data_IF_997727770245
#
_entry.id   IF_997727770245
#
_cell.length_a   1.000
_cell.length_b   1.000
_cell.length_c   1.000
_cell.angle_alpha   90.00
_cell.angle_beta   90.00
_cell.angle_gamma   90.00
#
_symmetry.space_group_name_H-M   'P 1'
#
loop_
_entity.id
_entity.type
_entity.pdbx_description
1 polymer ?
#
# COMPACT_ATOMS: atom_id res chain seq x y z
N UNK A 1 5.36 8.63 7.97
CA UNK A 1 4.64 8.97 6.82
C UNK A 1 3.54 7.46 6.78
N UNK A 2 2.92 7.72 6.28
CA UNK A 2 1.82 6.73 5.82
C UNK A 2 2.22 7.11 4.04
N UNK A 3 1.87 5.69 3.69
CA UNK A 3 1.55 5.28 2.04
C UNK A 3 0.34 4.49 1.67
N UNK A 4 -0.92 5.00 1.20
CA UNK A 4 -1.10 6.72 1.32
C UNK A 4 -1.71 7.25 2.16
N UNK A 5 -1.31 8.80 2.09
CA UNK A 5 -2.18 9.40 3.40
C UNK A 5 -3.35 9.49 3.15
N UNK A 6 -4.04 9.89 4.91
CA UNK A 6 -5.49 9.56 4.51
C UNK A 6 -6.63 10.19 3.58
N UNK A 7 -6.25 11.44 3.63
CA UNK A 7 -6.67 11.93 1.72
C UNK A 7 -6.85 11.65 0.81
N UNK A 8 -5.60 10.58 0.72
CA UNK A 8 -5.65 10.16 -0.98
C UNK A 8 -6.25 8.61 -0.46
N UNK A 9 -6.14 7.85 0.58
CA UNK A 9 -6.99 6.69 0.49
C UNK A 9 -8.65 6.88 0.58
N UNK A 10 -9.27 8.28 1.47
CA UNK A 10 -10.37 8.82 1.53
C UNK A 10 -10.88 8.98 0.20
N UNK A 11 -10.08 9.66 -0.82
CA UNK A 11 -10.88 10.10 -2.32
C UNK A 11 -10.60 8.71 -3.47
N UNK A 12 -10.15 7.58 -2.66
CA UNK A 12 -9.58 6.23 -3.69
C UNK A 12 -10.99 5.42 -3.06
N UNK A 13 -11.41 5.49 -1.84
CA UNK A 13 -12.30 4.57 -1.82
C UNK A 13 -13.41 5.32 -1.95
N UNK A 14 -13.73 7.00 -2.50
CA UNK A 14 -14.86 7.47 -2.28
C UNK A 14 -15.81 7.86 -1.63
N UNK A 15 -14.78 7.70 -0.12
CA UNK A 15 -15.41 7.88 1.50
C UNK A 15 -15.28 9.72 1.87
N UNK A 16 -16.20 10.08 2.15
CA UNK A 16 -15.88 11.76 2.30
C UNK A 16 -16.42 11.94 3.34
N UNK A 17 -16.92 10.60 4.46
CA UNK A 17 -17.65 10.67 5.60
C UNK A 17 -16.09 10.79 6.79
N UNK A 18 -16.05 11.32 7.53
CA UNK A 18 -14.93 11.22 8.55
C UNK A 18 -15.48 10.10 9.34
N UNK A 19 -16.48 9.39 10.05
CA UNK A 19 -17.13 8.18 10.90
C UNK A 19 -16.20 7.19 10.09
N UNK A 20 -15.55 6.91 9.07
CA UNK A 20 -14.92 5.91 8.40
C UNK A 20 -13.12 5.88 8.79
N UNK A 21 -12.86 6.89 9.16
CA UNK A 21 -11.16 7.66 8.97
C UNK A 21 -10.72 6.60 9.96
N UNK A 22 -11.27 6.13 11.24
CA UNK A 22 -10.07 5.38 11.98
C UNK A 22 -10.09 3.79 11.14
N UNK A 23 -11.31 3.30 10.23
CA UNK A 23 -11.19 2.07 9.75
C UNK A 23 -10.22 2.14 8.31
N UNK A 24 -10.50 3.10 7.78
CA UNK A 24 -9.52 3.96 6.93
C UNK A 24 -7.72 3.87 7.26
N UNK A 25 -7.86 4.30 8.18
CA UNK A 25 -6.10 4.34 9.31
C UNK A 25 -5.68 3.13 9.62
N UNK A 26 -6.92 2.36 10.36
CA UNK A 26 -6.13 0.57 10.54
C UNK A 26 -6.04 0.13 8.84
N UNK A 27 -6.85 0.15 7.74
CA UNK A 27 -6.35 -0.42 6.60
C UNK A 27 -5.29 0.35 5.90
N UNK A 28 -4.74 1.29 6.23
CA UNK A 28 -4.16 1.74 5.71
C UNK A 28 -2.40 1.13 6.22
N UNK A 29 -2.71 0.88 7.75
CA UNK A 29 -1.14 0.23 8.58
C UNK A 29 -1.27 -1.36 8.03
N UNK A 30 -2.74 -1.75 8.05
CA UNK A 30 -2.34 -2.71 7.28
C UNK A 30 -1.67 -2.93 6.00
N UNK A 31 -2.29 -2.22 4.92
CA UNK A 31 -1.63 -2.24 3.51
C UNK A 31 -0.26 -1.73 3.36
N UNK A 32 -0.11 -1.22 4.12
CA UNK A 32 1.82 -0.69 4.64
C UNK A 32 2.29 -1.74 5.03
N UNK A 33 1.93 -2.35 6.21
CA UNK A 33 2.79 -3.22 6.51
C UNK A 33 3.20 -4.46 5.32
N UNK A 34 1.76 -5.08 4.66
CA UNK A 34 2.06 -5.87 3.90
C UNK A 34 3.11 -5.44 2.52
N UNK A 35 3.33 -4.15 2.18
CA UNK A 35 3.82 -3.35 1.19
C UNK A 35 5.53 -3.46 1.49
N UNK A 36 5.75 -3.09 3.02
CA UNK A 36 7.09 -3.62 3.20
C UNK A 36 7.28 -4.64 3.37
N UNK A 37 6.32 -5.96 3.78
CA UNK A 37 6.59 -7.29 3.68
C UNK A 37 6.74 -7.46 2.08
N UNK A 38 6.99 -7.10 1.39
CA UNK A 38 7.12 -7.43 0.18
C UNK A 38 7.79 -7.14 -0.46
N UNK A 39 8.10 -5.55 -0.02
CA UNK A 39 9.62 -4.90 -0.70
C UNK A 39 10.52 -5.39 -0.34
N UNK A 40 10.88 -5.77 0.90
CA UNK A 40 11.69 -6.54 1.38
C UNK A 40 12.19 -6.42 2.84
N UNK A 41 10.74 -5.74 3.70
CA UNK A 41 10.67 -5.49 5.29
C UNK A 41 11.23 -4.34 5.88
N UNK A 42 12.21 -3.31 4.67
CA UNK A 42 12.31 -2.14 5.25
C UNK A 42 11.43 -1.27 5.43
N UNK A 43 10.92 -0.39 6.22
CA UNK A 43 9.85 0.16 6.06
C UNK A 43 9.79 1.39 5.02
N UNK A 44 8.46 1.84 4.83
CA UNK A 44 8.02 2.65 3.55
C UNK A 44 9.12 4.03 3.79
N UNK A 45 8.56 4.23 5.11
CA UNK A 45 9.30 5.86 5.57
C UNK A 45 10.97 5.78 5.59
N UNK A 46 11.83 5.08 5.39
CA UNK A 46 12.91 5.17 5.26
C UNK A 46 13.20 4.87 3.51
N UNK A 47 12.19 4.20 2.79
CA UNK A 47 12.42 4.09 1.01
C UNK A 47 12.01 5.56 0.87
N UNK A 48 11.28 5.81 1.36
CA UNK A 48 10.45 7.41 0.80
C UNK A 48 10.19 7.72 1.41
N UNK A 49 11.17 9.04 2.07
CA UNK A 49 11.14 10.43 2.80
C UNK A 49 10.10 11.40 3.33
N UNK A 50 9.64 11.44 1.55
CA UNK A 50 8.29 12.44 1.62
C UNK A 50 7.65 12.02 0.69
N UNK A 51 6.38 12.84 0.93
CA UNK A 51 5.14 12.03 -0.54
C UNK A 51 5.82 12.76 -1.88
N UNK A 52 5.92 13.28 -2.22
CA UNK A 52 6.60 13.99 -3.54
C UNK A 52 7.34 12.68 -3.98
N UNK A 53 8.03 12.13 -3.35
CA UNK A 53 9.02 11.21 -3.49
C UNK A 53 9.13 9.79 -3.69
N UNK A 54 7.88 9.49 -3.22
CA UNK A 54 6.83 7.97 -3.46
C UNK A 54 6.44 8.12 -4.76
N UNK A 55 7.14 7.00 -5.55
CA UNK A 55 6.31 6.91 -7.47
C UNK A 55 5.09 6.77 -7.11
N UNK A 56 4.48 6.86 -8.96
CA UNK A 56 3.25 6.78 -8.68
C UNK A 56 2.46 5.41 -8.62
N UNK A 57 2.98 4.30 -9.09
CA UNK A 57 3.38 2.92 -9.14
C UNK A 57 3.00 2.64 -7.76
N UNK A 58 3.99 3.04 -7.06
CA UNK A 58 4.01 2.61 -5.14
C UNK A 58 2.43 2.96 -4.86
N UNK A 59 2.60 4.11 -4.96
CA UNK A 59 1.36 4.90 -4.50
C UNK A 59 -0.12 4.19 -5.16
N UNK A 60 -0.23 3.89 -6.35
CA UNK A 60 -1.41 3.14 -7.01
C UNK A 60 -1.45 1.99 -6.21
N UNK A 61 -0.41 0.99 -6.10
CA UNK A 61 -0.54 0.20 -5.34
C UNK A 61 -1.11 -0.03 -3.90
N UNK A 62 -0.05 1.04 -3.40
CA UNK A 62 -0.82 1.26 -1.36
C UNK A 62 -2.41 1.76 -1.39
N UNK A 63 -2.95 2.35 -2.66
CA UNK A 63 -4.20 2.10 -2.82
C UNK A 63 -5.12 1.13 -2.50
N UNK A 64 -4.44 0.54 -3.75
CA UNK A 64 -4.93 -1.00 -4.16
C UNK A 64 -5.36 -1.87 -2.98
N UNK A 65 -4.26 -2.17 -1.86
CA UNK A 65 -4.16 -2.80 -1.21
C UNK A 65 -4.63 -2.19 0.49
N UNK A 66 -4.84 -0.87 0.15
CA UNK A 66 -5.81 -0.32 1.36
C UNK A 66 -7.13 -0.44 0.90
N UNK A 67 -7.86 -0.65 -0.25
CA UNK A 67 -8.86 -1.32 -0.55
C UNK A 67 -8.96 -2.67 -0.26
N UNK A 68 -8.17 -3.60 -0.18
CA UNK A 68 -8.27 -4.94 0.04
C UNK A 68 -8.12 -4.93 1.76
N UNK A 69 -7.79 -4.43 2.23
CA UNK A 69 -8.05 -4.62 3.88
C UNK A 69 -9.18 -3.19 3.99
N UNK A 70 -9.56 -2.61 3.37
CA UNK A 70 -10.69 -1.87 3.96
C UNK A 70 -12.16 -2.33 3.34
N UNK A 71 -12.51 -3.12 2.29
CA UNK A 71 -13.13 -3.20 1.66
C UNK A 71 -13.62 -5.15 2.23
N UNK A 72 -15.05 -5.11 2.01
CA UNK A 72 -15.35 -6.48 2.52
C UNK A 72 -15.46 -7.22 0.92
N UNK A 73 -14.92 -7.91 0.63
CA UNK A 73 -14.66 -8.35 -0.49
C UNK A 73 -14.85 -10.44 -0.45
N UNK A 74 -15.04 -11.14 -1.55
CA UNK A 74 -14.53 -12.46 -1.76
C UNK A 74 -12.95 -12.74 -1.66
N UNK A 75 -12.49 -14.02 -0.90
CA UNK A 75 -11.13 -13.95 -0.86
C UNK A 75 -10.43 -14.33 -2.26
N UNK A 76 -11.07 -14.23 -3.16
CA UNK A 76 -10.66 -14.46 -4.91
C UNK A 76 -10.37 -12.83 -5.52
N UNK A 77 -11.70 -12.39 -4.99
CA UNK A 77 -11.17 -10.45 -5.29
C UNK A 77 -10.15 -10.04 -4.71
N UNK A 78 -9.73 -10.33 -3.56
CA UNK A 78 -8.94 -9.70 -2.46
C UNK A 78 -7.48 -10.09 -3.21
N UNK A 79 -7.48 -11.10 -3.24
CA UNK A 79 -6.14 -11.75 -3.85
C UNK A 79 -5.67 -10.95 -5.08
N UNK A 80 -6.96 -11.25 -6.37
CA UNK A 80 -6.50 -10.76 -7.35
C UNK A 80 -6.21 -9.30 -7.20
N UNK A 81 -6.60 -8.61 -6.24
CA UNK A 81 -5.90 -7.18 -6.36
C UNK A 81 -4.98 -6.77 -5.99
N UNK A 82 -4.17 -7.96 -4.89
CA UNK A 82 -3.19 -8.08 -4.29
C UNK A 82 -1.87 -8.76 -5.09
N UNK A 83 -2.48 -9.12 -6.40
CA UNK A 83 -1.58 -9.78 -7.50
C UNK A 83 -1.02 -8.48 -8.52
N UNK A 84 -2.71 -7.53 -8.77
CA UNK A 84 -2.30 -6.46 -8.98
C UNK A 84 -1.38 -5.35 -9.04
N UNK A 85 -1.53 -5.17 -7.17
CA UNK A 85 -1.00 -4.24 -6.76
C UNK A 85 0.21 -4.74 -6.65
N UNK A 86 1.03 -6.12 -6.43
CA UNK A 86 2.52 -6.59 -6.88
C UNK A 86 3.27 -6.50 -7.70
N UNK A 87 2.38 -6.53 -8.71
CA UNK A 87 3.06 -5.82 -10.48
C UNK A 87 3.01 -4.88 -10.16
N UNK A 88 2.74 -3.90 -9.64
CA UNK A 88 3.31 -2.34 -9.55
C UNK A 88 4.22 -2.37 -8.79
N UNK A 89 4.19 -2.76 -7.90
CA UNK A 89 5.61 -3.13 -6.72
C UNK A 89 6.58 -3.83 -7.14
N UNK A 90 6.73 -4.66 -8.26
CA UNK A 90 8.13 -5.83 -8.46
C UNK A 90 9.00 -5.11 -8.11
N UNK A 91 8.90 -4.00 -9.43
CA UNK A 91 10.61 -3.63 -9.92
C UNK A 91 10.89 -2.17 -8.71
N UNK A 92 10.63 -2.26 -7.55
CA UNK A 92 10.62 -1.59 -5.95
C UNK A 92 11.25 -2.41 -5.12
N UNK A 93 11.22 -3.76 -5.43
CA UNK A 93 11.35 -4.69 -4.41
C UNK A 93 12.49 -4.94 -4.38
N UNK A 94 13.55 -5.16 -3.25
CA UNK A 94 14.80 -4.89 -3.03
C UNK A 94 14.95 -6.42 -3.01
N UNK A 95 15.70 -6.84 -4.29
CA UNK A 95 16.15 -8.64 -3.82
C UNK A 95 16.87 -8.58 -2.91
N UNK A 96 16.48 -9.57 -1.83
CA UNK A 96 16.89 -10.05 -0.82
C UNK A 96 18.18 -11.05 -1.14
N UNK A 97 18.94 -11.14 -2.11
CA UNK A 97 19.64 -12.18 -2.16
C UNK A 97 20.46 -11.62 -3.76
N UNK A 98 20.42 -10.87 -3.89
CA UNK A 98 21.63 -10.70 -5.58
C UNK A 98 22.24 -8.96 -5.23
N UNK A 99 23.08 -8.98 -4.25
CA UNK A 99 23.91 -7.44 -4.01
C UNK A 99 25.21 -8.48 -3.28
N UNK A 100 26.28 -8.60 -4.07
CA UNK A 100 27.81 -9.08 -3.35
C UNK A 100 28.33 -10.26 -3.33
N UNK A 101 28.59 -10.09 -4.47
CA UNK A 101 29.89 -11.14 -5.00
C UNK A 101 31.00 -10.99 -4.13
#
# INVERSE_FOLDING_TARGET
MSIPTLEQAKTHLRQIDSDLDTAIAIAISGAQAEMDGYLGGEPSATRWPAETAVPGDVLAAALTLTAVHFEAGTPDDAERRRRAAYALLAKHRTDAGIRGA
#
